data_IF_988475772671
#
_entry.id   IF_988475772671
#
_cell.length_a   1.000
_cell.length_b   1.000
_cell.length_c   1.000
_cell.angle_alpha   90.00
_cell.angle_beta   90.00
_cell.angle_gamma   90.00
#
_symmetry.space_group_name_H-M   'P 1'
#
loop_
_entity.id
_entity.type
_entity.pdbx_description
1 polymer ?
#
# COMPACT_ATOMS: atom_id res chain seq x y z
N UNK A 1 -23.70 -13.65 -63.94
CA UNK A 1 -22.97 -14.76 -62.47
C UNK A 1 -22.37 -13.68 -61.60
N UNK A 2 -21.91 -13.42 -60.46
CA UNK A 2 -22.21 -12.83 -59.27
C UNK A 2 -21.00 -11.92 -59.23
N UNK A 3 -20.76 -10.95 -59.47
CA UNK A 3 -20.09 -9.73 -58.44
C UNK A 3 -19.73 -10.49 -57.00
N UNK A 4 -18.32 -10.67 -56.99
CA UNK A 4 -17.73 -10.41 -55.52
C UNK A 4 -17.04 -9.26 -55.39
N UNK A 5 -17.25 -8.23 -54.97
CA UNK A 5 -16.49 -7.43 -54.30
C UNK A 5 -15.58 -7.31 -53.08
N UNK A 6 -14.36 -8.01 -53.28
CA UNK A 6 -13.49 -8.02 -51.76
C UNK A 6 -13.70 -6.47 -51.06
N UNK A 7 -14.44 -6.67 -50.04
CA UNK A 7 -14.31 -5.93 -48.84
C UNK A 7 -13.32 -5.83 -47.64
N UNK A 8 -11.69 -5.45 -47.98
CA UNK A 8 -10.57 -5.33 -47.04
C UNK A 8 -11.83 -4.97 -45.84
N UNK A 9 -12.27 -5.70 -44.53
CA UNK A 9 -12.31 -4.94 -43.28
C UNK A 9 -11.10 -5.03 -42.81
N UNK A 10 -10.46 -3.56 -42.70
CA UNK A 10 -9.59 -2.88 -41.64
C UNK A 10 -10.46 -3.37 -40.57
N UNK A 11 -10.21 -4.24 -39.55
CA UNK A 11 -10.21 -4.23 -38.12
C UNK A 11 -9.55 -3.15 -37.43
N UNK A 12 -10.41 -2.32 -37.10
CA UNK A 12 -10.07 -1.02 -36.33
C UNK A 12 -9.82 -2.18 -34.86
N UNK A 13 -8.51 -2.02 -34.44
CA UNK A 13 -8.10 -2.83 -32.94
C UNK A 13 -8.62 -0.98 -32.06
N UNK A 14 -9.93 -1.11 -31.69
CA UNK A 14 -10.14 -0.33 -30.43
C UNK A 14 -8.70 -0.45 -29.50
N UNK A 15 -8.16 0.59 -28.93
CA UNK A 15 -7.93 -0.02 -28.04
C UNK A 15 -8.59 0.41 -27.03
N UNK A 16 -8.83 -0.12 -26.40
CA UNK A 16 -9.67 0.05 -24.87
C UNK A 16 -8.73 0.69 -24.15
N UNK A 17 -8.10 1.93 -24.01
CA UNK A 17 -7.78 2.19 -22.88
C UNK A 17 -8.59 2.24 -21.65
N UNK A 18 -8.50 0.61 -20.96
CA UNK A 18 -8.56 0.82 -19.56
C UNK A 18 -7.72 1.81 -18.90
N UNK A 19 -8.63 2.98 -18.60
CA UNK A 19 -7.88 3.92 -18.25
C UNK A 19 -7.45 3.55 -17.09
N UNK A 20 -6.25 3.72 -16.35
CA UNK A 20 -5.57 3.56 -14.65
C UNK A 20 -6.68 4.04 -14.16
N UNK A 21 -7.24 3.17 -13.34
CA UNK A 21 -7.99 3.13 -12.32
C UNK A 21 -6.90 3.20 -10.66
N UNK A 22 -6.43 4.21 -10.99
CA UNK A 22 -5.54 4.90 -9.94
C UNK A 22 -6.72 5.53 -8.67
N UNK A 23 -7.08 4.68 -8.11
CA UNK A 23 -8.13 5.08 -6.72
C UNK A 23 -7.59 5.11 -5.64
N UNK A 24 -7.48 6.16 -5.22
CA UNK A 24 -6.60 7.24 -3.99
C UNK A 24 -7.60 7.45 -2.82
N UNK A 25 -7.74 6.36 -1.77
CA UNK A 25 -8.38 6.92 -0.21
C UNK A 25 -10.13 7.01 -0.61
N UNK A 26 -10.46 6.55 0.41
CA UNK A 26 -12.13 6.41 0.91
C UNK A 26 -13.10 7.66 -0.12
N UNK A 27 -12.25 8.45 -1.33
CA UNK A 27 -12.95 9.27 -1.95
C UNK A 27 -13.43 8.44 -2.92
N UNK A 28 -12.80 7.16 -3.86
CA UNK A 28 -13.38 6.66 -4.65
C UNK A 28 -14.67 5.43 -4.69
N UNK A 29 -15.28 5.19 -5.28
CA UNK A 29 -16.56 4.32 -4.86
C UNK A 29 -15.62 2.83 -4.42
N UNK A 30 -14.75 2.38 -5.53
CA UNK A 30 -14.28 0.84 -5.18
C UNK A 30 -13.70 0.98 -4.13
N UNK A 31 -12.76 1.66 -3.20
CA UNK A 31 -12.27 1.70 -2.69
C UNK A 31 -12.85 1.58 -0.95
N UNK A 32 -13.88 2.23 -1.39
CA UNK A 32 -15.09 2.02 0.04
C UNK A 32 -15.61 1.29 0.06
N UNK A 33 -15.66 0.41 -1.03
CA UNK A 33 -16.41 -1.34 -0.93
C UNK A 33 -15.10 -2.18 -0.95
N UNK A 34 -13.98 -1.34 -0.80
CA UNK A 34 -13.12 -2.65 -0.42
C UNK A 34 -12.19 -1.83 0.79
N UNK A 35 -12.52 -2.36 1.82
CA UNK A 35 -11.18 -2.31 3.00
C UNK A 35 -9.97 -2.48 3.46
N UNK A 36 -10.13 -3.77 2.82
CA UNK A 36 -8.86 -4.52 3.09
C UNK A 36 -8.12 -3.93 1.63
N UNK A 37 -8.29 -3.77 0.35
CA UNK A 37 -7.74 -3.24 -0.67
C UNK A 37 -7.27 -1.13 -0.36
N UNK A 38 -8.43 -0.61 -0.12
CA UNK A 38 -8.08 0.77 0.56
C UNK A 38 -6.81 1.20 1.22
N UNK A 39 -5.68 1.28 0.58
CA UNK A 39 -4.24 2.44 1.13
C UNK A 39 -4.93 3.25 1.48
N UNK A 40 -4.94 4.00 2.86
CA UNK A 40 -4.98 5.44 3.19
C UNK A 40 -3.54 6.18 3.14
N UNK A 41 -2.43 5.63 3.40
CA UNK A 41 -0.92 5.95 3.19
C UNK A 41 -0.10 5.33 2.87
N UNK A 42 1.14 5.96 2.68
CA UNK A 42 2.13 5.32 2.30
C UNK A 42 3.53 6.44 2.71
N UNK A 43 4.15 5.81 3.47
CA UNK A 43 5.39 6.16 4.57
C UNK A 43 6.16 5.56 4.00
N UNK A 44 7.94 6.70 3.79
CA UNK A 44 9.10 6.08 3.65
C UNK A 44 9.98 7.44 4.06
N UNK A 45 11.08 6.07 5.18
CA UNK A 45 11.93 7.11 5.27
C UNK A 45 13.46 6.04 5.97
N UNK A 46 14.58 6.85 5.53
CA UNK A 46 15.66 6.12 6.27
C UNK A 46 15.41 6.06 7.51
N UNK A 47 16.17 5.19 8.19
CA UNK A 47 16.44 4.88 9.52
C UNK A 47 17.82 4.40 9.84
N UNK A 48 18.39 5.12 11.24
CA UNK A 48 19.69 4.77 11.48
C UNK A 48 19.94 3.21 11.27
N UNK A 49 21.68 2.78 11.17
CA UNK A 49 22.26 1.93 10.88
C UNK A 49 21.91 1.38 9.36
N UNK A 50 22.09 2.76 8.33
CA UNK A 50 21.68 2.01 7.12
C UNK A 50 20.46 1.19 6.37
N UNK A 51 18.95 1.23 7.67
CA UNK A 51 17.87 0.98 7.13
C UNK A 51 16.76 1.69 6.62
N UNK A 52 16.33 1.03 5.94
CA UNK A 52 15.14 2.07 4.83
C UNK A 52 13.91 1.43 5.91
N UNK A 53 12.41 2.05 6.17
CA UNK A 53 11.56 1.95 6.53
C UNK A 53 10.62 2.01 5.53
N UNK A 54 9.32 1.31 5.23
CA UNK A 54 8.31 1.49 4.45
C UNK A 54 6.86 0.93 4.87
N UNK A 55 6.18 1.89 5.20
CA UNK A 55 4.45 1.57 5.90
C UNK A 55 3.28 1.41 5.10
N UNK A 56 2.62 0.66 4.52
CA UNK A 56 1.54 0.72 3.83
C UNK A 56 0.46 0.55 5.08
N UNK A 57 -0.25 1.66 4.88
CA UNK A 57 -1.79 1.70 6.09
C UNK A 57 -2.67 1.40 4.94
N UNK A 58 -3.67 0.80 5.30
CA UNK A 58 -4.94 0.25 4.76
C UNK A 58 -5.59 0.01 5.55
N UNK A 59 -7.34 0.00 5.28
CA UNK A 59 -8.53 -0.26 6.33
C UNK A 59 -8.67 0.70 7.35
N UNK A 60 -8.50 2.16 6.88
CA UNK A 60 -8.80 3.24 7.93
C UNK A 60 -10.03 3.80 8.98
N UNK A 61 -9.99 4.54 9.50
CA UNK A 61 -10.95 4.94 10.48
C UNK A 61 -11.41 3.76 11.40
N UNK A 62 -10.57 2.46 11.52
CA UNK A 62 -11.86 1.86 12.53
C UNK A 62 -11.48 1.75 14.01
N UNK A 63 -12.26 1.34 14.84
CA UNK A 63 -12.54 1.93 16.13
C UNK A 63 -10.89 1.13 16.93
N UNK A 64 -11.01 2.09 17.81
CA UNK A 64 -9.81 1.38 18.97
C UNK A 64 -10.29 -0.13 19.11
N UNK A 65 -9.20 -1.12 19.21
CA UNK A 65 -9.72 -2.36 19.80
C UNK A 65 -10.87 -3.20 18.94
N UNK A 66 -11.28 -2.66 17.67
CA UNK A 66 -12.05 -3.17 16.45
C UNK A 66 -10.90 -4.38 16.28
N UNK A 67 -11.81 -5.68 14.97
CA UNK A 67 -11.01 -6.68 15.14
C UNK A 67 -10.05 -5.23 13.58
N UNK A 68 -8.86 -6.78 13.42
CA UNK A 68 -7.74 -6.05 12.43
C UNK A 68 -8.75 -6.49 10.98
N UNK A 69 -8.48 -5.57 10.09
CA UNK A 69 -9.23 -6.26 8.51
C UNK A 69 -8.37 -6.79 7.81
N UNK A 70 -8.51 -8.01 7.54
CA UNK A 70 -7.01 -9.04 6.79
C UNK A 70 -8.07 -9.06 5.64
N UNK A 71 -7.08 -9.83 4.42
CA UNK A 71 -8.25 -10.53 3.27
C UNK A 71 -7.01 -10.99 2.26
N UNK A 72 -7.59 -12.52 2.25
CA UNK A 72 -6.23 -13.66 1.70
C UNK A 72 -6.51 -13.40 0.29
N UNK A 73 -6.95 -12.40 -0.46
CA UNK A 73 -7.49 -12.55 -1.99
C UNK A 73 -6.81 -10.83 -2.34
N UNK A 74 -6.25 -10.42 -0.91
CA UNK A 74 -5.26 -8.87 -1.44
C UNK A 74 -3.97 -9.11 -1.26
N UNK A 75 -3.39 -8.31 -2.23
CA UNK A 75 -1.90 -8.34 -2.66
C UNK A 75 -1.11 -6.71 -2.37
N UNK A 76 -0.63 -6.76 -1.83
CA UNK A 76 0.09 -5.63 -1.42
C UNK A 76 1.65 -5.55 -2.05
N UNK A 77 1.70 -4.41 -2.91
CA UNK A 77 3.03 -4.11 -3.67
C UNK A 77 3.57 -2.57 -3.01
N UNK A 78 4.89 -3.02 -2.73
CA UNK A 78 5.93 -1.60 -2.41
C UNK A 78 6.99 -2.07 -3.49
N UNK A 79 7.20 -0.60 -4.13
CA UNK A 79 8.02 -0.72 -5.42
C UNK A 79 9.20 -0.05 -5.52
N UNK A 80 9.92 0.22 -5.68
CA UNK A 80 11.26 1.11 -5.64
C UNK A 80 12.26 1.05 -7.14
N UNK A 81 11.72 2.23 -7.58
CA UNK A 81 12.94 2.23 -8.74
C UNK A 81 14.26 3.47 -7.97
N UNK A 82 15.46 2.29 -8.36
CA UNK A 82 16.35 3.00 -7.85
C UNK A 82 17.40 3.70 -8.67
N UNK A 83 17.10 3.73 -10.36
CA UNK A 83 18.10 4.45 -11.22
C UNK A 83 17.20 5.52 -12.01
N UNK A 84 15.98 6.00 -11.74
CA UNK A 84 15.20 7.00 -12.01
C UNK A 84 14.10 7.08 -13.37
N UNK A 85 14.03 6.13 -14.05
CA UNK A 85 13.76 5.59 -15.28
C UNK A 85 12.10 5.57 -15.22
N UNK A 86 11.77 5.22 -13.30
CA UNK A 86 9.97 5.17 -13.46
C UNK A 86 9.52 4.38 -13.33
N UNK A 87 10.66 3.01 -13.73
CA UNK A 87 9.81 1.45 -13.70
C UNK A 87 10.61 1.27 -11.99
N UNK A 88 9.99 -0.26 -11.87
CA UNK A 88 10.57 -0.46 -10.36
C UNK A 88 11.35 -1.63 -11.06
N UNK A 89 12.27 -1.43 -10.06
CA UNK A 89 13.83 -2.12 -10.30
C UNK A 89 13.76 -3.32 -9.00
N UNK A 90 12.85 -3.56 -7.92
CA UNK A 90 12.35 -4.06 -7.16
C UNK A 90 11.04 -4.19 -6.52
N UNK A 91 10.50 -5.64 -6.44
CA UNK A 91 8.92 -5.68 -6.05
C UNK A 91 9.24 -6.57 -5.15
N UNK A 92 8.60 -5.66 -3.84
CA UNK A 92 8.06 -6.60 -2.69
C UNK A 92 6.55 -6.67 -2.54
N UNK A 93 5.84 -8.04 -2.33
CA UNK A 93 5.05 -8.16 -2.80
C UNK A 93 4.55 -8.97 -1.37
N UNK A 94 3.65 -8.61 -0.75
CA UNK A 94 3.22 -8.85 0.27
C UNK A 94 1.65 -9.25 0.08
N UNK A 95 1.07 -10.53 0.86
CA UNK A 95 -0.20 -10.99 1.24
C UNK A 95 -0.41 -11.55 2.65
N UNK A 96 -1.55 -11.77 3.05
CA UNK A 96 -2.26 -11.85 4.06
C UNK A 96 -2.85 -13.75 4.03
N UNK A 97 -2.33 -14.69 5.21
CA UNK A 97 -3.20 -15.70 4.67
C UNK A 97 -3.23 -16.28 5.97
N UNK A 98 -4.21 -17.47 6.24
CA UNK A 98 -4.53 -18.37 7.45
C UNK A 98 -4.14 -19.44 7.20
N UNK A 99 -4.08 -20.20 8.95
CA UNK A 99 -3.51 -21.20 8.35
C UNK A 99 -4.88 -21.86 8.37
N UNK A 100 -4.42 -23.53 8.64
CA UNK A 100 -5.62 -24.31 8.36
C UNK A 100 -6.74 -24.85 9.12
N UNK A 101 -6.47 -24.32 10.11
CA UNK A 101 -7.83 -23.92 11.25
C UNK A 101 -9.03 -22.94 10.72
N UNK A 102 -8.70 -21.41 10.14
CA UNK A 102 -8.93 -20.40 9.71
C UNK A 102 -8.94 -19.53 10.83
N UNK A 103 -8.36 -19.71 11.70
CA UNK A 103 -8.45 -19.43 13.13
C UNK A 103 -7.12 -18.68 13.66
N UNK A 104 -5.95 -18.09 13.07
CA UNK A 104 -4.69 -17.84 12.79
C UNK A 104 -4.24 -16.80 11.84
N UNK A 105 -3.98 -15.19 12.18
CA UNK A 105 -3.70 -15.04 10.52
C UNK A 105 -1.99 -14.91 10.41
N UNK A 106 -1.39 -14.83 9.22
CA UNK A 106 -0.10 -14.07 9.20
C UNK A 106 0.30 -13.88 7.75
N UNK A 107 1.24 -12.88 7.65
CA UNK A 107 1.50 -12.47 6.30
C UNK A 107 2.76 -13.05 5.81
N UNK A 108 2.73 -12.94 4.41
CA UNK A 108 3.61 -13.09 3.50
C UNK A 108 4.58 -12.58 2.74
N UNK A 109 5.61 -12.19 2.80
CA UNK A 109 6.77 -10.90 1.89
C UNK A 109 7.00 -11.51 1.38
N UNK A 110 7.63 -11.19 0.23
CA UNK A 110 8.42 -11.61 -0.87
C UNK A 110 9.34 -10.42 -1.26
N UNK A 111 10.25 -10.78 -1.66
CA UNK A 111 12.23 -10.19 -1.96
C UNK A 111 12.49 -8.74 -1.48
N UNK A 112 12.32 -8.95 0.03
CA UNK A 112 12.46 -7.63 1.05
C UNK A 112 13.79 -7.06 1.08
N UNK A 113 14.70 -6.51 0.71
CA UNK A 113 16.20 -6.13 0.39
C UNK A 113 16.90 -6.27 1.90
N UNK A 114 17.60 -7.17 1.62
CA UNK A 114 18.92 -7.47 2.71
C UNK A 114 18.07 -9.01 3.27
N UNK A 115 16.87 -9.42 2.89
CA UNK A 115 16.74 -10.08 4.18
C UNK A 115 17.14 -11.58 3.48
N UNK A 116 17.20 -12.62 4.40
CA UNK A 116 18.37 -13.53 4.85
C UNK A 116 17.53 -14.62 3.28
N UNK A 117 16.37 -14.51 3.48
CA UNK A 117 15.52 -15.47 2.90
C UNK A 117 14.37 -14.71 1.68
N UNK A 118 14.15 -15.34 0.27
CA UNK A 118 13.11 -14.72 -0.56
C UNK A 118 12.02 -14.72 -0.02
N UNK A 119 11.25 -15.63 0.83
CA UNK A 119 10.18 -15.20 1.43
C UNK A 119 10.19 -14.98 2.54
N UNK A 120 10.02 -14.09 3.44
CA UNK A 120 9.89 -13.62 5.16
C UNK A 120 8.18 -14.06 5.36
N UNK A 121 7.90 -14.40 6.18
CA UNK A 121 6.33 -14.94 6.97
C UNK A 121 6.51 -15.22 8.55
N UNK A 122 4.99 -14.82 9.08
CA UNK A 122 4.92 -15.28 10.27
C UNK A 122 3.62 -15.22 10.86
N UNK A 123 3.55 -14.86 11.84
CA UNK A 123 2.47 -13.91 12.26
C UNK A 123 2.17 -12.93 12.66
N UNK A 124 0.76 -12.15 12.37
CA UNK A 124 0.55 -10.77 12.41
C UNK A 124 0.51 -10.57 13.74
N UNK A 125 0.42 -9.18 14.44
CA UNK A 125 0.30 -8.47 15.39
C UNK A 125 1.83 -8.91 16.45
N UNK A 126 3.17 -9.63 15.39
CA UNK A 126 4.32 -9.63 16.31
C UNK A 126 5.15 -9.04 15.27
N UNK A 127 6.65 -8.97 15.65
CA UNK A 127 7.63 -8.54 14.91
C UNK A 127 8.09 -9.65 14.47
N UNK A 128 8.26 -9.77 13.18
CA UNK A 128 8.85 -10.90 12.31
C UNK A 128 10.15 -10.99 11.84
N UNK A 129 11.10 -11.27 12.01
CA UNK A 129 12.40 -11.67 12.14
C UNK A 129 12.44 -12.19 10.57
N UNK A 130 13.09 -11.14 9.61
CA UNK A 130 13.44 -11.32 8.24
C UNK A 130 15.22 -12.31 7.80
N UNK A 131 15.91 -12.04 8.92
CA UNK A 131 17.42 -12.12 9.31
C UNK A 131 18.03 -11.11 8.44
N UNK A 132 19.34 -10.99 8.75
CA UNK A 132 19.99 -9.59 8.37
C UNK A 132 19.60 -8.27 8.98
N UNK A 133 18.74 -8.22 10.18
CA UNK A 133 18.24 -7.39 10.65
C UNK A 133 17.14 -6.54 9.96
N UNK A 134 16.64 -7.20 8.99
CA UNK A 134 15.58 -7.59 8.44
C UNK A 134 14.34 -7.43 9.49
N UNK A 135 13.16 -6.59 9.37
CA UNK A 135 12.08 -6.92 10.37
C UNK A 135 10.69 -6.81 9.71
N UNK A 136 9.73 -7.31 9.51
CA UNK A 136 8.44 -7.34 9.39
C UNK A 136 7.17 -7.02 10.24
N UNK A 137 6.10 -6.01 10.42
CA UNK A 137 5.45 -6.53 11.05
C UNK A 137 3.68 -5.94 10.29
N UNK A 138 2.69 -6.75 10.88
CA UNK A 138 1.37 -6.91 10.19
C UNK A 138 0.46 -6.71 11.37
N UNK A 139 -0.63 -5.59 11.22
CA UNK A 139 -1.51 -5.73 11.76
C UNK A 139 -1.97 -4.12 12.49
N UNK A 140 -3.24 -3.77 13.41
CA UNK A 140 -3.23 -2.62 13.67
C UNK A 140 -2.64 -1.70 14.37
N UNK A 141 -2.76 -0.18 14.12
CA UNK A 141 -1.61 0.71 14.49
C UNK A 141 -3.16 2.17 14.73
N UNK A 142 -2.57 2.60 15.61
CA UNK A 142 -3.26 3.86 15.99
C UNK A 142 -3.01 4.70 14.49
N UNK A 143 -3.99 5.53 14.14
CA UNK A 143 -3.78 5.99 12.60
C UNK A 143 -2.86 7.27 12.88
N UNK A 144 -1.73 7.27 12.14
CA UNK A 144 -0.71 8.39 12.41
C UNK A 144 -0.79 9.86 11.53
N UNK A 145 -2.16 9.64 10.64
CA UNK A 145 -2.88 10.42 10.26
C UNK A 145 -2.96 12.00 11.02
N UNK A 146 -2.73 12.77 10.82
CA UNK A 146 -3.41 13.94 11.58
C UNK A 146 -4.14 15.17 10.92
N UNK A 147 -5.70 15.37 11.07
CA UNK A 147 -6.13 16.70 10.52
C UNK A 147 -7.35 16.98 10.71
N UNK A 148 -7.27 18.16 10.51
CA UNK A 148 -8.48 19.48 10.67
C UNK A 148 -9.27 19.18 9.87
N UNK A 149 -10.29 18.29 9.62
CA UNK A 149 -11.34 18.48 8.20
C UNK A 149 -12.44 19.34 8.88
N UNK A 150 -12.87 19.74 9.93
CA UNK A 150 -13.53 20.52 10.73
C UNK A 150 -13.02 21.93 10.06
N UNK A 151 -11.61 22.39 10.40
CA UNK A 151 -11.21 23.45 10.15
C UNK A 151 -11.22 24.21 8.57
N UNK A 152 -10.84 22.76 7.77
CA UNK A 152 -10.65 22.60 6.34
C UNK A 152 -11.99 22.50 5.79
N UNK A 153 -13.38 22.29 6.43
CA UNK A 153 -14.62 22.87 5.65
C UNK A 153 -14.61 24.26 6.04
N UNK A 154 -15.14 24.82 7.16
CA UNK A 154 -15.34 26.03 7.68
C UNK A 154 -14.66 27.04 7.07
N UNK A 155 -12.70 26.76 6.47
CA UNK A 155 -12.24 27.71 5.73
C UNK A 155 -12.86 27.64 4.76
N UNK A 156 -13.56 26.01 3.61
CA UNK A 156 -14.05 26.68 2.34
C UNK A 156 -15.59 27.32 2.25
N UNK A 157 -16.17 27.24 3.28
CA UNK A 157 -17.60 27.81 3.58
C UNK A 157 -17.37 29.51 3.67
N UNK A 158 -16.37 29.58 4.59
CA UNK A 158 -16.21 31.20 5.05
C UNK A 158 -15.42 31.73 4.34
N UNK A 159 -14.71 31.46 3.60
CA UNK A 159 -13.62 31.53 2.68
C UNK A 159 -12.36 32.39 3.82
N UNK A 160 -12.49 31.61 5.07
CA UNK A 160 -11.45 32.63 6.21
C UNK A 160 -10.39 31.25 6.29
N UNK A 161 -9.29 31.22 6.69
CA UNK A 161 -8.74 29.73 7.70
C UNK A 161 -9.11 30.11 8.75
N UNK A 162 -9.75 28.82 8.53
CA UNK A 162 -10.06 28.36 10.39
C UNK A 162 -9.54 26.96 10.63
N UNK A 163 -8.48 26.86 10.86
CA UNK A 163 -7.48 25.29 11.21
C UNK A 163 -6.89 25.66 12.41
N UNK A 164 -7.40 24.40 13.48
CA UNK A 164 -7.34 24.40 14.71
C UNK A 164 -6.33 23.42 14.94
N UNK A 165 -5.04 23.40 15.70
CA UNK A 165 -4.26 22.27 16.05
C UNK A 165 -4.47 21.50 17.19
N UNK A 166 -5.32 21.49 17.67
CA UNK A 166 -6.14 20.72 18.85
C UNK A 166 -6.94 19.93 18.22
N UNK A 167 -7.53 20.22 17.12
CA UNK A 167 -8.63 19.32 15.93
C UNK A 167 -8.12 18.56 15.54
N UNK A 168 -7.85 17.14 15.83
CA UNK A 168 -7.87 16.21 14.81
C UNK A 168 -9.43 15.17 14.53
N UNK A 169 -9.54 14.82 13.12
CA UNK A 169 -10.67 14.10 12.71
C UNK A 169 -10.29 12.36 12.92
N UNK A 170 -8.75 12.13 12.84
CA UNK A 170 -8.92 10.79 13.01
C UNK A 170 -8.17 9.86 14.75
N UNK A 171 -8.24 11.01 15.38
CA UNK A 171 -7.90 10.50 16.86
C UNK A 171 -8.76 9.82 17.12
N UNK A 172 -8.19 8.61 17.72
CA UNK A 172 -8.61 7.49 18.96
C UNK A 172 -9.64 6.43 17.47
N UNK A 173 -9.38 6.93 15.98
CA UNK A 173 -9.40 5.66 15.05
C UNK A 173 -7.65 4.94 15.08
N UNK A 174 -7.80 3.93 13.94
CA UNK A 174 -7.00 2.68 13.99
C UNK A 174 -7.05 2.72 12.30
N UNK A 175 -5.96 1.92 12.02
CA UNK A 175 -5.43 1.61 10.42
C UNK A 175 -4.75 0.49 10.27
N UNK A 176 -4.99 -0.45 9.42
CA UNK A 176 -4.13 -1.91 9.73
C UNK A 176 -2.74 -1.47 9.03
N UNK A 177 -1.81 -1.54 9.40
CA UNK A 177 -0.21 -1.46 9.01
C UNK A 177 0.40 -2.90 8.32
N UNK A 178 1.24 -2.36 7.58
CA UNK A 178 1.83 -3.34 7.23
C UNK A 178 3.65 -2.83 6.73
N UNK A 179 4.22 -3.05 7.88
CA UNK A 179 5.72 -2.02 8.24
C UNK A 179 6.75 -3.22 7.68
N UNK A 180 8.08 -2.35 6.80
CA UNK A 180 9.06 -3.50 6.75
C UNK A 180 10.01 -2.55 6.99
N UNK A 181 11.23 -2.82 7.80
CA UNK A 181 12.80 -2.58 7.65
C UNK A 181 13.19 -3.20 7.39
N UNK A 182 13.89 -2.67 6.17
CA UNK A 182 14.79 -3.39 5.07
C UNK A 182 16.20 -3.04 4.67
N UNK A 183 17.41 -3.41 4.73
CA UNK A 183 18.52 -2.54 3.98
C UNK A 183 18.63 -1.37 3.00
N UNK A 184 18.97 -0.68 3.87
CA UNK A 184 19.01 0.65 2.21
C UNK A 184 19.85 0.23 1.27
N UNK A 185 21.05 0.18 1.57
CA UNK A 185 22.09 -0.14 0.44
C UNK A 185 21.92 -1.18 -0.34
N UNK A 186 21.01 -2.72 0.22
CA UNK A 186 20.44 -3.41 -0.75
C UNK A 186 19.19 -2.65 -1.64
N UNK A 187 18.45 -1.72 -0.74
CA UNK A 187 17.02 -1.42 -1.42
C UNK A 187 17.74 0.16 -2.62
N UNK A 188 18.87 0.66 -2.05
CA UNK A 188 19.20 1.76 -3.52
C UNK A 188 20.26 0.92 -4.45
N UNK A 189 20.80 -0.40 -4.51
CA UNK A 189 21.39 -0.85 -5.42
C UNK A 189 22.88 -0.09 -5.67
N UNK A 190 23.26 0.15 -7.05
CA UNK A 190 23.99 1.37 -7.56
C UNK A 190 23.40 2.36 -7.59
N UNK A 191 22.09 3.07 -6.98
CA UNK A 191 21.65 4.26 -7.20
C UNK A 191 21.71 5.46 -5.69
N UNK A 192 21.65 6.35 -6.13
CA UNK A 192 21.68 7.33 -4.73
C UNK A 192 20.00 8.36 -4.86
N UNK A 193 19.09 7.78 -5.58
CA UNK A 193 17.72 8.09 -5.41
C UNK A 193 16.87 7.23 -5.24
N UNK A 194 15.87 7.27 -4.48
CA UNK A 194 15.25 6.12 -4.58
C UNK A 194 13.53 6.61 -4.83
N UNK A 195 12.62 6.07 -5.93
CA UNK A 195 11.57 6.43 -5.95
C UNK A 195 10.46 5.15 -5.33
N UNK A 196 9.70 5.61 -4.78
CA UNK A 196 9.21 4.51 -4.14
C UNK A 196 7.66 4.42 -3.87
N UNK A 197 6.93 3.44 -4.20
CA UNK A 197 5.27 3.83 -3.99
C UNK A 197 4.20 2.38 -3.84
N UNK A 198 3.35 2.81 -3.32
CA UNK A 198 2.81 1.22 -2.86
C UNK A 198 1.66 1.01 -3.88
N UNK A 199 1.12 -0.10 -3.55
CA UNK A 199 -0.37 -0.73 -4.65
C UNK A 199 -0.75 -1.94 -3.87
N UNK A 200 -2.30 -2.03 -3.98
CA UNK A 200 -3.29 -2.90 -3.81
C UNK A 200 -3.89 -3.80 -5.42
N UNK A 201 -3.69 -4.63 -4.74
CA UNK A 201 -4.52 -5.51 -6.25
C UNK A 201 -4.89 -6.63 -5.53
N UNK A 202 -6.94 -7.10 -6.40
CA UNK A 202 -7.00 -8.35 -6.20
C UNK A 202 -5.94 -9.56 -6.80
N UNK A 203 -6.18 -10.77 -6.33
CA UNK A 203 -5.34 -12.10 -7.04
C UNK A 203 -6.80 -13.14 -7.52
#
# INVERSE_FOLDING_TARGET
MKVVAALGFAAAMLLVNDGVQAADHTEAPGTQADPPADITDFYAWEAPDDKLVAVVNFAGKTEAGADPTYDTQVLYGIHIDNDGDNIADIDIWCRFGTNMAEDLWGIQCLNVPGAADTDTNGEVDGVIDGGNGTKIFAGPRDDPFFFDLQGYLETLDSGTLSFDPTRDSFAGTNVTSIVIEMDALAAAGEGTTLQIWATTGRL
#
